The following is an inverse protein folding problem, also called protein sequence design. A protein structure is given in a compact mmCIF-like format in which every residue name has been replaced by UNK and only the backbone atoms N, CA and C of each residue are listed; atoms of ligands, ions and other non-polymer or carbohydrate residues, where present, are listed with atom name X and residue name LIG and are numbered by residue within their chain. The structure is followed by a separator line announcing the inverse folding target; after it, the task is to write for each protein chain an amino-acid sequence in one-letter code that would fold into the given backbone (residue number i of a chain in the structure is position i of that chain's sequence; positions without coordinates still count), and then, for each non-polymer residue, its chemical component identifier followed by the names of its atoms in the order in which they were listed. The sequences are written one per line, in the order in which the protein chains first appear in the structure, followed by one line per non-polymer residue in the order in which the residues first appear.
data_IF_716701831264
#
_entry.id   IF_716701831264
#
_cell.length_a   1.000
_cell.length_b   1.000
_cell.length_c   1.000
_cell.angle_alpha   90.00
_cell.angle_beta   90.00
_cell.angle_gamma   90.00
#
_symmetry.space_group_name_H-M   'P 1'
#
loop_
_entity.id
_entity.type
_entity.pdbx_description
1 polymer ?
#
# COMPACT_ATOMS: atom_id res chain seq x y z
N UNK A 1 -6.08 -2.03 20.28
CA UNK A 1 -5.86 -3.04 19.65
C UNK A 1 -6.64 -3.12 18.15
N UNK A 2 -7.61 -2.66 18.03
CA UNK A 2 -8.59 -2.54 16.94
C UNK A 2 -8.16 -2.37 16.18
N UNK A 3 -7.38 -1.15 16.15
CA UNK A 3 -6.79 -0.25 14.83
C UNK A 3 -5.37 -0.78 14.10
N UNK A 4 -4.83 -1.93 14.90
CA UNK A 4 -3.72 -2.22 14.06
C UNK A 4 -3.94 -3.67 13.29
N UNK A 5 -4.94 -3.90 13.15
CA UNK A 5 -5.22 -5.16 12.37
C UNK A 5 -5.73 -4.36 11.05
N UNK A 6 -6.30 -3.42 11.16
CA UNK A 6 -6.74 -2.70 9.94
C UNK A 6 -5.80 -2.42 9.11
N UNK A 7 -4.60 -1.63 9.86
CA UNK A 7 -2.98 -0.73 9.26
C UNK A 7 -2.69 -2.55 8.94
N UNK A 8 -2.26 -3.68 9.17
CA UNK A 8 -1.55 -4.91 9.07
C UNK A 8 -2.21 -5.27 7.94
N UNK A 9 -3.71 -5.40 7.72
CA UNK A 9 -4.32 -5.68 6.52
C UNK A 9 -3.80 -4.43 5.59
N UNK A 10 -4.08 -3.31 5.19
CA UNK A 10 -3.50 -2.62 4.66
C UNK A 10 -1.96 -2.71 4.28
N UNK A 11 -1.21 -3.07 4.91
CA UNK A 11 0.11 -3.00 4.93
C UNK A 11 -0.09 -4.88 3.80
N UNK A 12 -0.57 -5.49 4.59
CA UNK A 12 -0.38 -7.09 3.37
C UNK A 12 -0.83 -6.60 2.05
N UNK A 13 -1.78 -6.29 2.07
CA UNK A 13 -2.58 -6.62 0.45
C UNK A 13 -1.44 -5.72 0.11
N UNK A 14 -1.05 -4.74 0.19
CA UNK A 14 -0.47 -3.41 -0.68
C UNK A 14 1.34 -4.31 -1.25
N UNK A 15 1.69 -5.63 -0.17
CA UNK A 15 2.88 -6.35 -0.20
C UNK A 15 2.55 -7.43 -1.19
N UNK A 16 0.93 -7.91 -0.83
CA UNK A 16 0.77 -8.77 -2.35
C UNK A 16 0.50 -8.00 -3.48
N UNK A 17 0.16 -7.27 -3.37
CA UNK A 17 -0.05 -6.23 -5.14
C UNK A 17 1.49 -5.97 -5.35
N UNK A 18 2.27 -5.81 -4.36
CA UNK A 18 4.25 -5.51 -4.91
C UNK A 18 4.48 -6.86 -5.38
N UNK A 19 4.35 -7.90 -4.80
CA UNK A 19 4.88 -9.07 -5.44
C UNK A 19 4.40 -9.65 -6.58
N UNK A 20 2.72 -9.29 -6.70
CA UNK A 20 1.93 -9.68 -8.23
C UNK A 20 2.71 -8.91 -9.08
N UNK A 21 2.75 -7.82 -8.71
CA UNK A 21 3.22 -6.43 -10.06
C UNK A 21 4.93 -7.25 -10.42
N UNK A 22 5.71 -7.71 -9.38
CA UNK A 22 7.20 -7.75 -9.51
C UNK A 22 7.05 -9.49 -10.12
N UNK A 23 5.95 -10.08 -9.86
CA UNK A 23 5.82 -11.68 -10.67
C UNK A 23 5.57 -11.25 -12.24
N UNK A 24 4.89 -9.96 -12.46
CA UNK A 24 4.51 -9.86 -14.08
C UNK A 24 5.65 -9.12 -14.39
N UNK A 25 7.16 -9.54 -13.80
CA UNK A 25 8.38 -8.40 -14.36
C UNK A 25 8.20 -7.14 -14.35
N UNK A 26 7.33 -6.28 -13.15
CA UNK A 26 7.60 -4.97 -13.45
C UNK A 26 9.27 -4.20 -12.63
N UNK A 27 9.37 -3.22 -13.03
CA UNK A 27 10.40 -2.48 -12.40
C UNK A 27 10.04 -2.26 -10.97
N UNK A 28 10.88 -1.75 -9.81
CA UNK A 28 10.89 -1.49 -8.72
C UNK A 28 9.73 -0.34 -8.32
N UNK A 29 10.45 0.30 -9.34
CA UNK A 29 9.56 1.94 -9.23
C UNK A 29 8.16 1.77 -9.77
N UNK A 30 7.96 1.08 -11.26
CA UNK A 30 6.69 0.43 -11.21
C UNK A 30 5.89 0.05 -10.37
N UNK A 31 6.44 -0.85 -9.79
CA UNK A 31 5.50 -1.74 -8.82
C UNK A 31 5.05 -1.10 -7.58
N UNK A 32 6.03 -0.03 -6.81
CA UNK A 32 5.83 0.88 -6.28
C UNK A 32 4.51 1.83 -6.46
N UNK A 33 4.59 2.30 -7.68
CA UNK A 33 3.46 3.03 -8.54
C UNK A 33 2.45 2.67 -7.77
N UNK A 34 2.10 1.23 -8.52
CA UNK A 34 0.99 0.59 -8.98
C UNK A 34 0.28 0.71 -7.48
N UNK A 35 1.51 0.63 -6.49
CA UNK A 35 0.88 0.64 -4.76
C UNK A 35 0.59 1.91 -4.59
N UNK A 36 1.29 2.81 -4.57
CA UNK A 36 0.70 3.75 -4.81
C UNK A 36 -0.83 4.65 -5.19
N UNK A 37 -1.28 3.77 -6.52
CA UNK A 37 -2.03 3.72 -7.14
C UNK A 37 -3.53 3.11 -6.34
N UNK A 38 -3.45 2.22 -5.99
CA UNK A 38 -3.94 0.80 -5.03
C UNK A 38 -4.14 1.88 -3.64
N UNK A 39 -3.09 2.51 -2.99
CA UNK A 39 -3.68 3.88 -1.82
C UNK A 39 -4.81 4.79 -2.16
N UNK A 40 -4.59 5.35 -3.21
CA UNK A 40 -5.09 6.07 -3.57
C UNK A 40 -6.85 5.65 -3.82
N UNK A 41 -6.43 4.72 -4.98
CA UNK A 41 -8.11 4.25 -4.80
C UNK A 41 -8.56 3.83 -3.61
N UNK A 42 -8.36 3.09 -2.58
CA UNK A 42 -8.77 2.66 -1.28
C UNK A 42 -9.05 3.86 -0.64
N UNK A 43 -8.02 4.73 -0.58
CA UNK A 43 -8.52 6.10 0.44
C UNK A 43 -9.79 7.38 -0.45
N UNK A 44 -10.20 7.00 -1.86
CA UNK A 44 -11.04 7.64 -2.57
C UNK A 44 -12.01 6.76 -2.37
N UNK A 45 -12.25 5.60 -2.49
CA UNK A 45 -13.57 4.59 -2.24
C UNK A 45 -14.08 5.12 -0.48
N UNK A 46 -12.79 4.98 0.43
CA UNK A 46 -13.03 5.29 1.61
C UNK A 46 -13.91 6.53 2.14
N UNK A 47 -14.10 7.56 1.05
CA UNK A 47 -14.65 8.99 0.96
C UNK A 47 -15.87 8.64 0.59
N UNK A 48 -16.40 7.81 -0.45
CA UNK A 48 -17.48 7.68 -1.15
C UNK A 48 -18.63 7.06 -0.27
N UNK A 49 -18.22 6.02 0.23
CA UNK A 49 -18.55 4.45 1.22
C UNK A 49 -19.30 5.31 2.47
N UNK A 50 -18.74 6.29 2.84
CA UNK A 50 -19.01 7.13 3.96
C UNK A 50 -19.27 6.13 5.34
N UNK A 51 -19.35 6.32 6.55
CA UNK A 51 -20.06 6.21 7.77
C UNK A 51 -18.86 5.16 8.59
N UNK A 52 -19.61 4.45 9.24
CA UNK A 52 -18.25 3.49 10.34
C UNK A 52 -17.17 2.72 8.96
N UNK A 53 -17.99 2.64 7.65
CA UNK A 53 -17.24 1.45 7.29
C UNK A 53 -16.26 2.39 6.60
N UNK A 54 -16.65 3.22 6.05
CA UNK A 54 -15.57 4.44 4.88
C UNK A 54 -14.27 4.95 5.93
N UNK A 55 -14.77 5.13 7.29
CA UNK A 55 -13.83 5.55 8.40
C UNK A 55 -12.65 4.20 8.33
N UNK A 56 -13.19 2.77 8.50
CA UNK A 56 -12.58 1.30 8.78
C UNK A 56 -11.54 1.24 7.62
N UNK A 57 -11.97 1.59 6.20
CA UNK A 57 -11.02 1.40 4.85
C UNK A 57 -10.13 2.65 4.80
N UNK A 58 -10.55 4.14 5.50
CA UNK A 58 -9.50 4.83 5.63
C UNK A 58 -8.31 4.72 6.46
N UNK A 59 -8.89 3.75 7.13
CA UNK A 59 -7.32 3.00 8.23
C UNK A 59 -6.89 2.26 7.27
N UNK A 60 -7.39 1.25 6.92
CA UNK A 60 -6.80 -0.07 5.98
C UNK A 60 -6.05 1.13 5.15
N UNK A 61 -6.44 2.22 4.61
CA UNK A 61 -5.41 3.14 3.42
C UNK A 61 -4.20 3.53 3.70
N UNK A 62 -4.37 4.17 5.20
CA UNK A 62 -2.58 4.41 6.16
C UNK A 62 -1.57 2.79 6.17
N UNK A 63 -2.24 1.58 6.26
CA UNK A 63 -1.62 0.32 6.29
C UNK A 63 -0.79 0.02 4.90
N UNK A 64 -1.83 0.87 3.69
CA UNK A 64 -0.67 0.72 2.54
C UNK A 64 -0.11 1.77 2.06
N UNK A 65 -0.16 3.19 2.65
CA UNK A 65 0.79 4.38 2.43
C UNK A 65 2.10 3.79 3.42
N UNK A 66 1.74 3.34 4.45
CA UNK A 66 3.17 3.12 5.52
C UNK A 66 4.36 2.01 4.89
N UNK A 67 3.50 1.21 3.77
CA UNK A 67 3.96 -0.05 3.01
C UNK A 67 5.11 0.87 1.72
N UNK A 68 4.00 1.93 1.37
CA UNK A 68 5.00 2.70 0.07
C UNK A 68 6.07 3.33 0.91
N UNK A 69 5.94 3.76 1.87
CA UNK A 69 6.89 4.87 2.24
C UNK A 69 8.32 3.90 2.75
N UNK A 70 7.83 2.65 3.32
CA UNK A 70 9.14 1.85 3.64
C UNK A 70 9.84 1.19 2.43
N UNK A 71 9.11 0.50 1.86
CA UNK A 71 9.59 -0.23 0.21
C UNK A 71 10.63 0.85 -0.20
N UNK A 72 9.60 2.14 -0.64
CA UNK A 72 10.41 2.99 -1.27
C UNK A 72 11.59 3.46 -0.66
N UNK A 73 11.51 3.97 0.76
CA UNK A 73 12.93 3.85 1.39
C UNK A 73 13.92 3.05 1.56
N UNK A 74 14.00 2.21 1.57
CA UNK A 74 14.53 0.19 1.38
C UNK A 74 15.20 0.59 0.21
N UNK A 75 14.47 0.56 -1.37
CA UNK A 75 14.52 0.77 -2.93
C UNK A 75 15.28 1.83 -2.59
N UNK A 76 15.65 2.95 -1.62
CA UNK A 76 16.10 4.31 -2.35
C UNK A 76 17.80 4.11 -1.39
N UNK A 77 17.74 3.27 0.08
CA UNK A 77 19.05 3.26 0.48
C UNK A 77 19.77 1.87 -0.08
N UNK A 78 19.12 1.31 -0.40
CA UNK A 78 19.90 0.05 -0.76
C UNK A 78 20.44 0.15 -2.21
N UNK A 79 21.97 0.53 -2.66
CA UNK A 79 22.16 0.80 -4.10
C UNK A 79 22.14 -0.53 -4.53
N UNK A 80 21.45 -0.29 -5.74
CA UNK A 80 21.17 -1.77 -6.90
C UNK A 80 23.21 -1.78 -7.33
N UNK A 81 23.61 -2.81 -7.00
CA UNK A 81 24.46 -3.55 -7.38
C UNK A 81 24.23 -3.45 -8.87
N UNK A 82 24.52 -2.71 -10.13
CA UNK A 82 24.52 -2.86 -11.48
C UNK A 82 25.39 -4.06 -11.43
#
# INVERSE_FOLDING_TARGET
MEIFIPIGLGFVINLLVFIISKSLKQTNNRSLLICLFSFLAVLLASFIIGSWLGMGIGIISLGMLIFVFLVGFVITIIPRKK
#
